data_IF_533289594054
#
_entry.id   IF_533289594054
#
_cell.length_a   1.000
_cell.length_b   1.000
_cell.length_c   1.000
_cell.angle_alpha   90.00
_cell.angle_beta   90.00
_cell.angle_gamma   90.00
#
_symmetry.space_group_name_H-M   'P 1'
#
loop_
_entity.id
_entity.type
_entity.pdbx_description
1 polymer ?
#
# COMPACT_ATOMS: atom_id res chain seq x y z
N UNK A 1 -15.39 8.26 -3.12
CA UNK A 1 -15.05 6.32 -3.74
C UNK A 1 -15.69 5.42 -2.86
N UNK A 2 -15.67 4.41 -3.45
CA UNK A 2 -16.65 3.30 -2.53
C UNK A 2 -15.25 2.26 -2.12
N UNK A 3 -14.66 2.72 -1.06
CA UNK A 3 -14.00 1.71 -0.12
C UNK A 3 -14.89 1.09 0.88
N UNK A 4 -14.36 -0.20 1.23
CA UNK A 4 -14.25 -0.30 2.60
C UNK A 4 -13.05 -1.22 3.54
N UNK A 5 -13.27 -0.90 4.68
CA UNK A 5 -12.75 -1.31 5.51
C UNK A 5 -11.79 -2.71 5.48
N UNK A 6 -10.87 -3.03 5.60
CA UNK A 6 -10.33 -4.12 5.28
C UNK A 6 -9.51 -4.23 3.91
N UNK A 7 -10.10 -3.24 2.41
CA UNK A 7 -9.79 -3.35 1.37
C UNK A 7 -8.36 -2.77 1.14
N UNK A 8 -7.49 -3.48 0.22
CA UNK A 8 -6.72 -2.76 -0.26
C UNK A 8 -6.98 -2.44 -1.26
N UNK A 9 -6.13 -1.00 -1.78
CA UNK A 9 -6.19 0.12 -2.66
C UNK A 9 -4.86 0.69 -2.90
N UNK A 10 -4.29 0.10 -4.46
CA UNK A 10 -3.34 1.40 -4.58
C UNK A 10 -3.66 2.78 -4.76
N UNK A 11 -2.47 3.86 -4.57
CA UNK A 11 -2.29 4.83 -4.42
C UNK A 11 -1.05 5.50 -4.62
N UNK A 12 -1.08 6.28 -5.72
CA UNK A 12 0.13 7.68 -5.64
C UNK A 12 0.50 8.09 -4.18
N UNK A 13 1.82 7.52 -3.94
CA UNK A 13 2.49 8.16 -2.28
C UNK A 13 3.68 9.18 -3.10
N UNK A 14 3.55 10.30 -2.84
CA UNK A 14 4.13 11.43 -3.10
C UNK A 14 5.75 10.93 -2.23
N UNK A 15 6.82 11.22 -2.87
CA UNK A 15 7.97 11.60 -2.22
C UNK A 15 8.24 12.65 -1.19
N UNK A 16 8.74 12.40 0.01
CA UNK A 16 8.90 13.94 0.57
C UNK A 16 9.28 14.89 0.23
N UNK A 17 10.09 14.97 -0.83
CA UNK A 17 10.68 15.96 -1.31
C UNK A 17 9.64 16.48 -2.80
N UNK A 18 8.31 15.51 -3.15
CA UNK A 18 7.68 16.24 -3.62
C UNK A 18 7.96 16.20 -5.38
N UNK A 19 9.23 15.54 -5.94
CA UNK A 19 9.90 15.33 -6.33
C UNK A 19 9.46 14.35 -7.60
N UNK A 20 8.12 13.55 -7.59
CA UNK A 20 7.75 12.23 -7.68
C UNK A 20 6.56 11.19 -6.99
N UNK A 21 6.15 10.45 -7.39
CA UNK A 21 5.32 9.52 -6.77
C UNK A 21 5.45 8.03 -7.21
N UNK A 22 5.70 7.35 -5.70
CA UNK A 22 5.34 6.23 -6.16
C UNK A 22 3.97 5.64 -5.77
N UNK A 23 3.53 4.25 -7.02
CA UNK A 23 2.33 3.82 -6.45
C UNK A 23 2.24 2.80 -5.64
N UNK A 24 1.93 2.49 -4.16
CA UNK A 24 1.57 1.75 -3.48
C UNK A 24 0.51 1.42 -2.97
N UNK A 25 0.60 -0.18 -2.29
CA UNK A 25 -0.76 -0.72 -1.95
C UNK A 25 -1.14 -0.32 -0.43
N UNK A 26 -1.91 0.11 -0.11
CA UNK A 26 -2.22 0.84 1.69
C UNK A 26 -3.69 -0.25 1.84
N UNK A 27 -3.33 -0.10 3.34
CA UNK A 27 -4.89 -0.66 3.49
C UNK A 27 -6.31 -0.14 4.35
N UNK A 28 -6.97 -0.09 3.79
CA UNK A 28 -8.56 0.85 4.11
C UNK A 28 -8.95 0.69 5.69
N UNK A 29 -8.47 0.98 7.04
CA UNK A 29 -8.71 1.27 7.65
C UNK A 29 -9.89 1.68 8.43
N UNK A 30 -10.24 3.18 7.65
CA UNK A 30 -11.37 3.79 8.67
C UNK A 30 -12.83 3.26 8.43
N UNK A 31 -13.34 3.21 9.40
CA UNK A 31 -14.74 2.54 9.23
C UNK A 31 -15.91 3.14 7.75
N UNK A 32 -16.79 1.73 7.70
CA UNK A 32 -17.41 2.22 6.49
C UNK A 32 -18.61 3.08 6.36
N UNK A 33 -19.22 3.54 7.62
CA UNK A 33 -19.72 4.56 8.10
C UNK A 33 -19.32 5.76 7.43
N UNK A 34 -17.49 6.35 7.37
CA UNK A 34 -16.93 7.30 7.36
C UNK A 34 -16.64 6.94 6.14
N UNK A 35 -16.47 6.17 5.78
CA UNK A 35 -16.30 6.45 3.91
C UNK A 35 -17.07 6.65 2.91
N UNK A 36 -18.52 6.14 3.56
CA UNK A 36 -19.25 6.74 2.86
C UNK A 36 -19.94 8.35 3.13
N UNK A 37 -19.07 8.96 4.14
CA UNK A 37 -19.61 10.57 4.31
C UNK A 37 -18.79 11.44 4.01
N UNK A 38 -17.20 10.79 4.21
CA UNK A 38 -16.21 11.81 4.14
C UNK A 38 -15.74 11.64 2.41
N UNK A 39 -15.23 12.72 1.79
CA UNK A 39 -14.32 12.80 0.66
C UNK A 39 -13.18 11.79 1.19
N UNK A 40 -12.13 11.99 2.27
CA UNK A 40 -11.07 11.90 2.60
C UNK A 40 -11.48 10.41 3.36
N UNK A 41 -10.01 9.59 3.51
CA UNK A 41 -10.38 8.19 3.76
C UNK A 41 -8.51 7.93 4.38
N UNK A 42 -8.92 7.03 5.76
CA UNK A 42 -7.91 6.97 6.83
C UNK A 42 -6.86 5.39 6.20
N UNK A 43 -5.62 5.55 5.58
CA UNK A 43 -5.14 4.15 5.04
C UNK A 43 -4.14 3.72 5.44
N UNK A 44 -3.96 2.90 5.51
CA UNK A 44 -2.50 2.29 6.35
C UNK A 44 -1.24 1.78 5.41
N UNK A 45 0.06 2.37 5.40
CA UNK A 45 0.74 2.07 3.95
C UNK A 45 1.14 0.88 4.51
N UNK A 46 1.21 0.13 3.02
CA UNK A 46 1.93 -1.16 2.99
C UNK A 46 3.05 -1.45 2.42
N UNK A 47 4.29 -1.80 2.50
CA UNK A 47 5.65 -1.41 1.88
C UNK A 47 6.43 -3.23 2.27
N UNK A 48 6.93 -3.31 1.18
CA UNK A 48 7.94 -4.55 0.49
C UNK A 48 8.86 -4.58 1.57
N UNK A 49 10.13 -3.03 2.28
CA UNK A 49 11.01 -3.12 2.25
C UNK A 49 11.19 -3.49 4.34
N UNK A 50 11.66 -4.67 4.09
CA UNK A 50 11.98 -5.48 5.08
C UNK A 50 13.27 -4.54 6.23
N UNK A 51 13.68 -3.05 6.17
CA UNK A 51 14.27 -2.29 6.54
C UNK A 51 13.79 -1.84 8.09
N UNK A 52 12.81 -1.75 8.01
CA UNK A 52 11.57 -1.37 9.55
C UNK A 52 11.91 -2.50 10.26
N UNK A 53 11.61 -2.08 11.68
CA UNK A 53 11.90 -3.17 13.02
C UNK A 53 10.68 -4.56 12.59
N UNK A 54 10.73 -4.96 12.02
CA UNK A 54 10.02 -6.36 12.72
C UNK A 54 9.95 -6.49 13.99
N UNK A 55 8.06 -6.55 14.88
CA UNK A 55 8.22 -6.53 16.11
C UNK A 55 7.78 -5.47 16.81
N UNK A 56 7.54 -4.34 15.86
CA UNK A 56 7.40 -2.82 16.68
C UNK A 56 5.71 -3.26 16.55
N UNK A 57 5.06 -2.42 17.87
CA UNK A 57 3.86 -2.81 17.86
C UNK A 57 2.74 -1.92 16.80
N UNK A 58 3.25 -1.31 15.86
CA UNK A 58 2.80 -0.78 15.00
C UNK A 58 3.34 -1.03 13.54
N UNK A 59 3.42 -2.39 13.32
CA UNK A 59 3.61 -3.26 12.31
C UNK A 59 2.93 -4.39 12.13
N UNK A 60 2.07 -4.65 11.43
CA UNK A 60 1.93 -5.80 10.67
C UNK A 60 2.35 -6.47 9.90
N UNK A 61 2.69 -7.79 10.13
CA UNK A 61 3.61 -8.67 8.77
C UNK A 61 2.36 -9.43 7.97
N UNK A 62 2.37 -9.04 6.69
CA UNK A 62 1.31 -10.06 5.72
C UNK A 62 2.72 -11.24 5.23
N UNK A 63 2.01 -11.64 5.51
CA UNK A 63 2.52 -13.40 5.18
C UNK A 63 2.01 -13.61 3.31
N UNK A 64 2.80 -12.94 2.61
CA UNK A 64 2.91 -13.82 1.35
C UNK A 64 2.78 -15.37 0.94
N UNK A 65 3.32 -15.76 1.93
CA UNK A 65 3.26 -17.47 1.45
C UNK A 65 1.99 -17.97 1.38
N UNK A 66 0.77 -17.35 2.51
CA UNK A 66 -0.26 -18.27 2.45
C UNK A 66 -1.46 -16.94 1.52
N UNK A 67 -2.08 -17.66 1.11
CA UNK A 67 -2.98 -17.64 -0.42
C UNK A 67 -3.97 -16.05 0.15
N UNK A 68 -4.17 -15.91 1.11
CA UNK A 68 -4.90 -14.68 1.43
C UNK A 68 -3.93 -13.31 1.01
N UNK A 69 -2.66 -13.46 1.80
CA UNK A 69 -1.28 -13.05 1.77
C UNK A 69 -1.39 -12.28 0.17
N UNK A 70 -1.40 -13.24 -0.71
CA UNK A 70 -1.05 -12.95 -2.09
C UNK A 70 -1.75 -11.78 -2.44
N UNK A 71 -2.86 -11.67 -2.48
CA UNK A 71 -4.12 -10.63 -2.67
C UNK A 71 -3.58 -9.20 -2.46
N UNK A 72 -2.53 -9.52 -1.44
CA UNK A 72 -2.16 -7.70 -0.39
C UNK A 72 -1.18 -7.53 -1.94
N UNK A 73 -0.46 -8.35 -2.57
CA UNK A 73 1.30 -7.79 -3.58
C UNK A 73 -0.12 -7.89 -5.28
N UNK A 74 -1.42 -7.82 -5.15
CA UNK A 74 -1.69 -8.11 -6.86
C UNK A 74 -1.59 -7.07 -7.73
N UNK A 75 -0.98 -6.03 -7.66
CA UNK A 75 -0.36 -4.70 -8.18
C UNK A 75 1.26 -4.33 -8.14
N UNK A 76 1.94 -4.98 -7.12
CA UNK A 76 3.51 -5.06 -7.07
C UNK A 76 4.09 -5.44 -8.46
N UNK A 77 3.72 -6.15 -9.09
CA UNK A 77 4.28 -7.11 -10.70
C UNK A 77 4.38 -6.10 -12.07
N UNK A 78 3.93 -4.62 -11.50
CA UNK A 78 4.43 -3.49 -12.43
C UNK A 78 6.42 -3.59 -12.26
N UNK A 79 6.53 -4.11 -11.45
CA UNK A 79 8.43 -3.43 -10.86
C UNK A 79 9.25 -4.36 -11.44
N UNK A 80 9.25 -5.69 -12.84
CA UNK A 80 9.50 -6.07 -13.92
C UNK A 80 10.15 -5.59 -15.08
N UNK A 81 9.08 -4.54 -15.52
CA UNK A 81 9.15 -4.00 -16.75
C UNK A 81 10.22 -2.82 -16.60
N UNK A 82 10.25 -2.20 -15.19
CA UNK A 82 10.79 -1.00 -15.20
C UNK A 82 12.14 -1.03 -14.90
N UNK A 83 13.31 -2.35 -15.04
CA UNK A 83 14.22 -1.64 -14.30
C UNK A 83 15.27 -1.41 -15.78
N UNK A 84 14.55 -1.16 -17.18
CA UNK A 84 15.10 -0.88 -18.28
C UNK A 84 15.36 0.72 -18.67
N UNK A 85 14.35 1.45 -18.11
CA UNK A 85 14.20 2.91 -18.44
C UNK A 85 15.16 4.07 -17.38
N UNK A 86 16.29 3.42 -16.70
CA UNK A 86 17.07 4.65 -15.86
C UNK A 86 18.30 4.31 -15.83
N UNK A 87 18.80 4.30 -17.26
CA UNK A 87 20.51 4.71 -16.92
C UNK A 87 20.74 6.08 -17.22
N UNK A 88 20.38 6.60 -15.85
CA UNK A 88 21.37 8.54 -16.31
C UNK A 88 22.27 8.51 -15.10
#
# INVERSE_FOLDING_TARGET
MSVRRGEIVLMDFPYSDQTGSKVRPALVVQSDVWNQKLDDTILALITSSKRRRLGATTQFLIDISIPEGRQTVTETRFRRSMRESYHL
#
